data_IF_002834835193
#
_entry.id   IF_002834835193
#
_cell.length_a   1.000
_cell.length_b   1.000
_cell.length_c   1.000
_cell.angle_alpha   90.00
_cell.angle_beta   90.00
_cell.angle_gamma   90.00
#
_symmetry.space_group_name_H-M   'P 1'
#
loop_
_entity.id
_entity.type
_entity.pdbx_description
1 polymer ?
#
# COMPACT_ATOMS: atom_id res chain seq x y z
N UNK A 1 -5.70 -14.12 -28.77
CA UNK A 1 -4.36 -14.53 -28.39
C UNK A 1 -3.35 -13.58 -27.24
N UNK A 2 -4.60 -12.60 -26.48
CA UNK A 2 -4.23 -11.90 -25.51
C UNK A 2 -4.54 -11.89 -24.31
N UNK A 3 -5.24 -12.90 -23.84
CA UNK A 3 -5.74 -13.47 -22.62
C UNK A 3 -5.23 -14.47 -21.91
N UNK A 4 -4.52 -15.47 -22.65
CA UNK A 4 -3.63 -16.47 -21.79
C UNK A 4 -2.75 -16.18 -21.20
N UNK A 5 -2.17 -15.16 -21.57
CA UNK A 5 -0.86 -14.45 -21.16
C UNK A 5 -0.69 -14.00 -19.70
N UNK A 6 -2.01 -13.40 -19.36
CA UNK A 6 -2.30 -12.60 -18.49
C UNK A 6 -2.12 -13.71 -17.19
N UNK A 7 -3.20 -14.38 -17.53
CA UNK A 7 -3.60 -15.24 -16.29
C UNK A 7 -2.39 -16.52 -15.55
N UNK A 8 -1.39 -16.74 -17.00
CA UNK A 8 -0.22 -17.64 -16.72
C UNK A 8 1.26 -16.46 -15.69
N UNK A 9 1.09 -15.52 -15.83
CA UNK A 9 1.73 -14.72 -15.65
C UNK A 9 1.53 -14.67 -14.21
N UNK A 10 0.44 -15.07 -13.50
CA UNK A 10 -0.55 -14.45 -12.20
C UNK A 10 -0.05 -15.82 -11.63
N UNK A 11 0.48 -17.06 -12.57
CA UNK A 11 0.80 -18.19 -11.71
C UNK A 11 2.39 -18.77 -11.33
N UNK A 12 2.98 -18.05 -12.18
CA UNK A 12 4.65 -18.41 -12.49
C UNK A 12 5.04 -17.73 -11.40
N UNK A 13 4.63 -16.25 -11.13
CA UNK A 13 5.44 -15.77 -9.91
C UNK A 13 5.10 -16.24 -8.74
N UNK A 14 5.05 -17.06 -8.49
CA UNK A 14 4.91 -18.27 -7.33
C UNK A 14 4.62 -17.23 -5.90
N UNK A 15 4.25 -15.69 -5.76
CA UNK A 15 3.70 -14.96 -5.02
C UNK A 15 2.04 -15.86 -4.55
N UNK A 16 2.61 -16.57 -3.68
CA UNK A 16 1.54 -16.68 -2.78
C UNK A 16 0.65 -15.57 -2.31
N UNK A 17 -0.83 -16.29 -2.68
CA UNK A 17 -1.83 -15.14 -2.15
C UNK A 17 -1.73 -14.98 -0.59
N UNK A 18 -1.40 -15.57 0.21
CA UNK A 18 -0.70 -15.94 1.60
C UNK A 18 0.43 -14.93 1.69
N UNK A 19 1.19 -14.71 1.39
CA UNK A 19 2.11 -13.32 1.18
C UNK A 19 1.31 -12.02 0.65
N UNK A 20 0.64 -11.68 -0.04
CA UNK A 20 -0.45 -10.62 -0.03
C UNK A 20 -0.89 -10.75 1.17
N UNK A 21 -1.11 -11.90 1.69
CA UNK A 21 -2.07 -11.77 2.76
C UNK A 21 -1.97 -11.23 4.00
N UNK A 22 -0.11 -10.65 4.44
CA UNK A 22 0.58 -10.49 5.92
C UNK A 22 0.17 -8.51 5.65
N UNK A 23 0.47 -8.29 4.39
CA UNK A 23 0.06 -6.59 4.38
C UNK A 23 -1.26 -6.39 4.96
N UNK A 24 -0.98 -6.20 6.34
CA UNK A 24 -2.47 -4.95 6.29
C UNK A 24 -3.03 -3.92 5.85
N UNK A 25 -2.16 -2.57 5.68
CA UNK A 25 -2.64 -1.74 5.37
C UNK A 25 -1.10 -0.56 5.42
N UNK A 26 -1.16 0.52 4.27
CA UNK A 26 0.03 1.55 4.54
C UNK A 26 -0.39 2.44 5.53
N UNK A 27 0.42 2.97 6.93
CA UNK A 27 -0.21 3.51 7.62
C UNK A 27 0.47 4.72 7.60
N UNK A 28 1.97 5.43 6.80
CA UNK A 28 2.53 6.28 6.87
C UNK A 28 2.86 6.45 5.29
N UNK A 29 3.83 7.92 5.07
CA UNK A 29 4.93 7.59 4.04
C UNK A 29 5.82 8.53 4.29
N UNK A 30 7.24 8.39 3.55
CA UNK A 30 7.86 9.73 4.07
C UNK A 30 8.96 9.37 2.77
N UNK A 31 9.87 10.99 2.31
CA UNK A 31 10.48 10.85 1.35
C UNK A 31 11.72 10.78 1.76
N UNK A 32 12.68 10.19 1.00
CA UNK A 32 14.30 9.64 1.87
C UNK A 32 14.72 9.45 0.66
N UNK A 33 15.90 10.20 0.53
CA UNK A 33 17.12 9.85 -0.41
C UNK A 33 16.51 10.29 -2.19
N UNK A 34 15.14 11.32 -2.26
CA UNK A 34 14.76 11.38 -3.16
C UNK A 34 13.80 10.20 -3.93
N UNK A 35 13.46 8.99 -3.04
CA UNK A 35 12.63 7.76 -3.46
C UNK A 35 11.01 7.93 -2.02
N UNK A 36 10.10 7.55 -2.75
CA UNK A 36 9.11 7.67 -1.54
C UNK A 36 9.67 6.09 -0.67
N UNK A 37 9.03 6.19 0.33
CA UNK A 37 8.83 4.79 1.39
C UNK A 37 7.54 4.87 2.08
N UNK A 38 7.21 3.40 2.22
CA UNK A 38 5.74 3.58 2.80
C UNK A 38 5.77 2.40 4.21
N UNK A 39 5.07 3.05 5.29
CA UNK A 39 5.12 2.66 6.62
C UNK A 39 4.03 1.35 6.74
N UNK A 40 4.56 0.40 6.70
CA UNK A 40 3.38 -1.27 6.16
C UNK A 40 2.95 -1.60 7.66
N UNK A 41 1.70 -1.82 7.70
CA UNK A 41 1.28 -2.50 8.98
C UNK A 41 1.10 -3.99 8.83
N UNK A 42 1.70 -4.76 9.29
CA UNK A 42 1.71 -6.08 9.09
C UNK A 42 0.75 -6.71 9.77
N UNK A 43 -0.85 -7.52 9.30
CA UNK A 43 -1.81 -8.20 9.61
C UNK A 43 -0.90 -9.38 10.87
N UNK A 44 -1.28 -9.44 11.89
CA UNK A 44 -0.87 -10.42 13.01
C UNK A 44 0.00 -9.79 13.99
N UNK A 45 0.89 -8.54 13.48
CA UNK A 45 1.87 -8.05 14.42
C UNK A 45 1.09 -6.79 14.61
N UNK A 46 1.86 -6.20 15.94
CA UNK A 46 1.79 -4.91 17.15
C UNK A 46 2.01 -3.69 15.65
N UNK A 47 1.54 -2.89 16.02
CA UNK A 47 2.26 -1.37 15.09
C UNK A 47 3.76 -1.08 15.72
N UNK A 48 4.67 -1.36 16.56
CA UNK A 48 5.84 -1.56 16.62
C UNK A 48 6.40 -2.33 16.19
N UNK A 49 5.91 -3.84 15.44
CA UNK A 49 6.14 -4.24 13.91
C UNK A 49 6.42 -3.36 12.77
N UNK A 50 5.81 -2.57 12.21
CA UNK A 50 5.97 -1.83 10.85
C UNK A 50 7.24 -1.43 10.41
N UNK A 51 7.16 -1.99 9.26
CA UNK A 51 8.73 -1.26 8.42
C UNK A 51 7.97 -0.31 7.43
N UNK A 52 9.30 0.63 6.91
CA UNK A 52 9.34 1.31 5.73
C UNK A 52 10.06 0.54 4.61
N UNK A 53 9.03 0.16 4.29
CA UNK A 53 9.40 -0.41 2.71
C UNK A 53 9.28 0.50 1.30
N UNK A 54 10.15 0.88 0.76
CA UNK A 54 10.82 1.47 -0.69
C UNK A 54 9.07 1.37 -1.08
N UNK A 55 8.76 2.31 -2.27
CA UNK A 55 7.68 2.39 -2.93
C UNK A 55 7.96 1.00 -4.06
N UNK A 56 8.72 0.83 -4.67
CA UNK A 56 9.37 -0.56 -6.01
C UNK A 56 9.13 -2.04 -4.78
N UNK A 57 9.00 -1.49 -3.49
CA UNK A 57 8.76 -2.98 -3.05
C UNK A 57 7.22 -3.46 -2.82
N UNK A 58 6.32 -2.26 -2.97
CA UNK A 58 4.98 -2.64 -3.29
C UNK A 58 4.52 -2.72 -4.41
N UNK A 59 4.10 -4.06 -4.68
CA UNK A 59 3.64 -5.04 -5.89
C UNK A 59 2.36 -4.65 -6.10
N UNK A 60 1.70 -3.85 -4.82
CA UNK A 60 0.45 -3.97 -4.33
C UNK A 60 -0.21 -2.48 -4.63
N UNK A 61 -0.84 -1.61 -5.78
CA UNK A 61 -1.24 -0.69 -6.48
C UNK A 61 -2.55 -0.05 -5.70
N UNK A 62 -3.30 -1.14 -5.68
CA UNK A 62 -4.01 -1.03 -4.41
C UNK A 62 -4.75 -0.69 -3.03
N UNK A 63 -2.93 -0.95 -2.00
CA UNK A 63 -2.75 -0.18 -1.24
C UNK A 63 -2.46 1.30 -1.20
N UNK A 64 -1.18 1.58 -2.46
CA UNK A 64 -1.12 3.14 -2.25
C UNK A 64 -2.38 3.96 -2.60
N UNK A 65 -3.34 3.42 -3.67
CA UNK A 65 -4.83 3.80 -3.59
C UNK A 65 -5.46 4.24 -3.05
N UNK A 66 -6.11 3.16 -1.70
CA UNK A 66 -6.57 3.05 -0.53
C UNK A 66 -5.81 4.06 0.65
N UNK A 67 -5.01 4.14 0.60
CA UNK A 67 -3.90 5.21 1.43
C UNK A 67 -3.95 6.91 1.01
N UNK A 68 -3.98 6.77 -0.04
CA UNK A 68 -4.21 7.95 -0.93
C UNK A 68 -5.82 8.86 -0.77
N UNK A 69 -6.11 7.97 -1.04
CA UNK A 69 -7.79 8.14 -0.54
C UNK A 69 -8.26 8.32 0.48
N UNK A 70 -7.41 7.87 1.36
CA UNK A 70 -7.98 8.49 2.92
C UNK A 70 -7.07 9.35 3.38
N UNK A 71 -6.04 9.93 2.64
CA UNK A 71 -5.45 11.41 3.01
C UNK A 71 -6.32 12.33 2.33
N UNK A 72 -6.47 12.28 1.04
CA UNK A 72 -7.55 13.01 0.52
C UNK A 72 -9.06 13.25 1.32
N UNK A 73 -9.72 12.22 1.97
CA UNK A 73 -10.70 12.59 3.16
C UNK A 73 -10.68 12.95 4.10
N UNK A 74 -9.63 12.69 4.82
CA UNK A 74 -9.22 13.37 5.66
C UNK A 74 -8.99 14.58 5.57
N UNK A 75 -7.83 15.22 4.35
CA UNK A 75 -7.89 16.68 4.09
C UNK A 75 -9.08 17.38 3.61
N UNK A 76 -9.90 16.78 2.81
CA UNK A 76 -11.41 17.41 2.42
C UNK A 76 -12.51 17.73 4.00
N UNK A 77 -12.24 16.57 4.72
CA UNK A 77 -12.93 16.92 5.84
C UNK A 77 -12.25 17.77 6.63
N UNK A 78 -11.20 18.16 6.86
CA UNK A 78 -10.23 19.07 7.73
C UNK A 78 -10.70 20.45 7.14
N UNK A 79 -10.64 20.66 5.60
CA UNK A 79 -11.16 21.71 5.18
C UNK A 79 -12.19 22.41 5.17
N UNK A 80 -13.34 21.36 4.50
CA UNK A 80 -14.85 21.71 5.52
C UNK A 80 -15.35 22.24 6.60
N UNK A 81 -14.68 21.63 7.90
CA UNK A 81 -14.40 21.50 9.11
C UNK A 81 -13.78 23.04 9.25
N UNK A 82 -12.70 23.55 9.03
CA UNK A 82 -13.07 24.93 9.50
C UNK A 82 -12.81 25.74 8.81
N UNK A 83 -13.52 25.80 7.75
CA UNK A 83 -14.50 27.05 7.22
C UNK A 83 -15.58 27.23 7.88
N UNK A 84 -16.17 26.46 8.49
CA UNK A 84 -17.27 26.73 10.04
C UNK A 84 -16.78 27.59 10.81
#
# INVERSE_FOLDING_TARGET
IMTTIHEEKQQLLGINKDEMLIVQRIVDHRVRNGGKEFLIAWKGYPEERNTWEPQHNLDYPHLIEEYENSLLQQSRYMTNHSLS
#
